data_IF_339848389537
#
_entry.id   IF_339848389537
#
_cell.length_a   1.000
_cell.length_b   1.000
_cell.length_c   1.000
_cell.angle_alpha   90.00
_cell.angle_beta   90.00
_cell.angle_gamma   90.00
#
_symmetry.space_group_name_H-M   'P 1'
#
loop_
_entity.id
_entity.type
_entity.pdbx_description
1 polymer ?
#
# COMPACT_ATOMS: atom_id res chain seq x y z
N UNK A 1 8.13 25.96 1.28
CA UNK A 1 9.04 26.74 0.60
C UNK A 1 9.48 26.08 -0.23
N UNK A 2 9.28 26.80 -1.64
CA UNK A 2 9.17 26.70 -3.27
C UNK A 2 10.76 26.75 -3.60
N UNK A 3 11.41 25.67 -3.39
CA UNK A 3 12.90 25.79 -3.72
C UNK A 3 12.98 25.85 -5.43
N UNK A 4 13.72 26.81 -5.92
CA UNK A 4 14.24 26.81 -7.76
C UNK A 4 15.13 26.28 -7.41
N UNK A 5 15.16 24.97 -7.49
CA UNK A 5 15.99 23.88 -8.41
C UNK A 5 16.58 24.49 -9.36
N UNK A 6 16.67 25.21 -10.63
CA UNK A 6 16.77 25.59 -11.97
C UNK A 6 17.88 26.84 -11.50
N UNK A 7 17.66 27.61 -10.57
CA UNK A 7 17.97 28.78 -10.28
C UNK A 7 19.80 27.95 -9.61
N UNK A 8 19.32 27.89 -8.42
CA UNK A 8 20.36 27.16 -7.83
C UNK A 8 21.01 25.84 -8.68
N UNK A 9 20.72 25.15 -9.64
CA UNK A 9 21.54 24.57 -10.76
C UNK A 9 22.45 25.29 -11.42
N UNK A 10 21.69 26.61 -12.24
CA UNK A 10 22.55 27.50 -12.94
C UNK A 10 23.81 28.43 -12.17
N UNK A 11 23.20 28.57 -10.93
CA UNK A 11 23.98 29.56 -9.96
C UNK A 11 25.58 28.11 -9.48
N UNK A 12 25.34 27.26 -9.60
CA UNK A 12 26.18 26.34 -8.89
C UNK A 12 27.32 26.38 -10.14
N UNK A 13 26.67 25.93 -11.54
CA UNK A 13 27.28 25.91 -12.63
C UNK A 13 27.99 26.63 -13.24
N UNK A 14 27.63 28.13 -12.91
CA UNK A 14 28.15 29.52 -13.02
C UNK A 14 29.25 29.63 -12.18
N UNK A 15 29.62 28.62 -10.86
CA UNK A 15 30.73 28.61 -10.40
C UNK A 15 31.96 27.55 -10.64
N UNK A 16 31.51 26.52 -11.05
CA UNK A 16 31.90 25.67 -11.59
C UNK A 16 33.00 26.15 -12.83
N UNK A 17 32.11 26.94 -13.50
CA UNK A 17 32.76 27.11 -14.93
C UNK A 17 33.42 28.30 -14.77
N UNK A 18 33.14 29.05 -14.31
CA UNK A 18 34.05 30.58 -14.14
C UNK A 18 33.93 30.81 -12.39
N UNK A 19 34.83 30.58 -11.75
CA UNK A 19 35.24 31.16 -10.37
C UNK A 19 35.07 32.69 -9.89
N UNK A 20 34.62 33.11 -10.59
CA UNK A 20 34.84 34.64 -10.18
C UNK A 20 33.92 35.06 -8.83
N UNK A 21 34.32 36.16 -7.85
CA UNK A 21 33.69 36.97 -7.21
C UNK A 21 32.12 37.07 -7.24
N UNK A 22 31.68 37.49 -8.86
CA UNK A 22 30.50 37.72 -8.81
C UNK A 22 29.51 36.38 -8.64
N UNK A 23 29.81 35.11 -9.27
CA UNK A 23 29.37 34.09 -9.55
C UNK A 23 29.54 33.03 -8.05
N UNK A 24 30.23 33.44 -7.11
CA UNK A 24 30.07 32.95 -5.87
C UNK A 24 29.29 34.05 -4.94
N UNK A 25 28.92 35.37 -5.12
CA UNK A 25 27.95 36.01 -4.72
C UNK A 25 26.40 35.34 -4.92
N UNK A 26 26.61 35.10 -6.60
CA UNK A 26 24.89 34.50 -6.98
C UNK A 26 24.71 33.11 -5.78
N UNK A 27 25.89 32.60 -6.06
CA UNK A 27 25.35 30.98 -5.85
C UNK A 27 24.73 31.03 -4.22
N UNK A 28 26.11 32.15 -3.03
CA UNK A 28 25.38 32.18 -1.55
C UNK A 28 24.09 33.14 -1.70
N UNK A 29 23.70 33.73 -2.62
CA UNK A 29 22.42 34.23 -3.02
C UNK A 29 21.60 33.42 -2.96
N UNK A 30 21.30 32.37 -4.08
CA UNK A 30 20.71 30.92 -4.10
C UNK A 30 21.03 30.17 -2.90
N UNK A 31 21.78 29.17 -2.57
CA UNK A 31 22.18 28.63 -1.94
C UNK A 31 21.97 29.24 -0.48
N UNK A 32 20.80 29.53 0.15
CA UNK A 32 20.71 29.86 1.46
C UNK A 32 20.93 28.91 2.51
N UNK A 33 21.17 28.82 3.86
CA UNK A 33 20.46 27.95 4.93
C UNK A 33 19.33 27.22 4.75
N UNK A 34 18.33 27.93 4.45
CA UNK A 34 17.30 27.97 4.29
C UNK A 34 17.11 26.61 3.64
N UNK A 35 17.50 27.08 2.01
CA UNK A 35 17.50 26.41 1.35
C UNK A 35 17.99 24.72 1.65
N UNK A 36 19.54 24.91 2.18
CA UNK A 36 20.06 23.51 2.04
C UNK A 36 19.03 22.90 3.01
N UNK A 37 18.33 23.42 4.11
CA UNK A 37 17.64 22.63 5.35
C UNK A 37 16.32 22.15 4.48
N UNK A 38 15.56 22.93 3.71
CA UNK A 38 14.32 22.24 2.79
C UNK A 38 14.74 21.12 1.97
N UNK A 39 15.96 21.07 1.02
CA UNK A 39 16.79 20.13 0.64
C UNK A 39 16.88 19.05 1.19
N UNK A 40 17.67 19.08 2.15
CA UNK A 40 17.49 18.40 3.84
C UNK A 40 16.53 17.23 4.30
N UNK A 41 15.24 18.05 4.17
CA UNK A 41 13.89 17.48 4.52
C UNK A 41 13.38 16.80 3.03
N UNK A 42 13.83 17.55 1.96
CA UNK A 42 12.98 16.45 1.04
C UNK A 42 13.56 15.83 0.94
N UNK A 43 14.91 15.13 0.73
CA UNK A 43 15.96 14.65 0.35
C UNK A 43 15.38 13.22 1.49
N UNK A 44 15.40 13.70 2.70
CA UNK A 44 14.80 12.09 3.59
C UNK A 44 13.29 12.15 3.39
N UNK A 45 12.25 12.83 2.89
CA UNK A 45 10.70 12.34 2.93
C UNK A 45 11.04 11.25 1.21
N UNK A 46 12.16 11.70 0.49
CA UNK A 46 12.09 11.07 -0.74
C UNK A 46 12.97 9.65 -0.34
N UNK A 47 13.84 9.28 0.87
CA UNK A 47 14.36 8.30 0.98
C UNK A 47 13.19 7.66 1.88
N UNK A 48 12.34 8.06 2.94
CA UNK A 48 11.39 7.48 3.40
C UNK A 48 10.42 6.51 2.11
N UNK A 49 9.82 7.80 1.48
CA UNK A 49 8.92 7.24 0.41
C UNK A 49 9.30 5.96 -0.26
N UNK A 50 10.68 5.78 -0.40
CA UNK A 50 11.15 5.17 -1.76
C UNK A 50 11.40 3.44 -0.73
N UNK A 51 12.03 3.79 0.68
CA UNK A 51 11.80 2.80 1.50
C UNK A 51 10.17 2.14 1.54
N UNK A 52 9.43 3.07 1.81
CA UNK A 52 7.93 2.70 1.53
C UNK A 52 7.72 1.69 0.26
N UNK A 53 7.94 2.30 -0.43
CA UNK A 53 7.74 1.95 -1.89
C UNK A 53 8.38 0.41 -2.24
N UNK A 54 9.53 0.48 -2.07
CA UNK A 54 10.15 -0.48 -1.75
C UNK A 54 9.65 -2.41 -1.52
N UNK A 55 9.30 -2.14 0.41
CA UNK A 55 8.57 -2.94 1.13
C UNK A 55 7.39 -3.34 0.49
N UNK A 56 6.59 -2.32 -0.21
CA UNK A 56 5.46 -3.10 -0.69
C UNK A 56 5.28 -3.57 -1.87
N UNK A 57 6.19 -2.82 -3.27
CA UNK A 57 6.87 -3.97 -4.24
C UNK A 57 7.08 -5.12 -3.30
N UNK A 58 8.11 -5.57 -2.77
CA UNK A 58 8.35 -6.85 -2.16
C UNK A 58 7.02 -7.89 -1.82
N UNK A 59 6.34 -6.83 -0.71
CA UNK A 59 5.15 -8.05 -0.56
C UNK A 59 4.14 -8.61 -1.74
N UNK A 60 4.22 -7.11 -2.71
CA UNK A 60 3.19 -7.71 -4.13
C UNK A 60 3.75 -8.76 -4.51
N UNK A 61 5.38 -8.60 -4.93
CA UNK A 61 6.20 -10.01 -5.64
C UNK A 61 5.56 -10.74 -5.02
N UNK A 62 6.10 -10.98 -3.30
CA UNK A 62 5.36 -12.26 -3.24
C UNK A 62 4.28 -12.82 -3.19
N UNK A 63 3.40 -11.82 -3.25
CA UNK A 63 1.80 -12.42 -3.18
C UNK A 63 1.78 -12.95 -4.75
N UNK A 64 1.88 -12.31 -5.67
CA UNK A 64 2.05 -12.36 -7.14
C UNK A 64 2.96 -13.99 -7.19
N UNK A 65 4.11 -14.30 -6.90
CA UNK A 65 4.88 -15.30 -6.45
C UNK A 65 3.82 -16.37 -6.33
N UNK A 66 2.97 -16.43 -4.70
CA UNK A 66 2.28 -17.40 -4.62
C UNK A 66 1.10 -17.55 -5.30
N UNK A 67 0.64 -16.50 -5.84
CA UNK A 67 -0.87 -16.76 -7.29
C UNK A 67 -0.53 -17.59 -8.45
N UNK A 68 0.73 -16.67 -8.91
CA UNK A 68 1.59 -17.95 -10.00
C UNK A 68 1.79 -19.41 -9.60
N UNK A 69 1.92 -19.93 -8.56
CA UNK A 69 2.48 -21.44 -8.12
C UNK A 69 0.61 -21.80 -8.00
N UNK A 70 0.13 -21.13 -7.39
CA UNK A 70 -1.60 -21.53 -7.13
C UNK A 70 -1.98 -22.17 -8.44
N UNK A 71 -1.89 -21.11 -9.21
CA UNK A 71 -2.71 -21.00 -10.81
C UNK A 71 -1.89 -22.58 -11.99
N UNK A 72 -0.58 -22.17 -11.98
CA UNK A 72 0.21 -23.62 -12.19
C UNK A 72 -0.43 -24.70 -12.08
N UNK A 73 -0.49 -24.85 -10.39
CA UNK A 73 -1.31 -26.12 -9.82
C UNK A 73 -2.20 -26.58 -10.21
N UNK A 74 -3.22 -25.50 -9.77
CA UNK A 74 -4.65 -25.78 -11.38
C UNK A 74 -4.78 -26.59 -12.13
N UNK A 75 -3.94 -25.26 -13.27
CA UNK A 75 -3.65 -25.88 -14.42
C UNK A 75 -3.01 -27.25 -14.27
N UNK A 76 -2.14 -27.65 -13.87
CA UNK A 76 -1.56 -28.86 -14.18
C UNK A 76 -2.55 -29.62 -13.23
N UNK A 77 -3.72 -29.68 -12.42
CA UNK A 77 -4.17 -30.48 -11.79
C UNK A 77 -5.12 -30.97 -13.38
N UNK A 78 -5.81 -29.47 -14.06
CA UNK A 78 -6.20 -29.35 -14.51
C UNK A 78 -6.14 -30.86 -16.15
N UNK A 79 -5.25 -30.22 -16.82
CA UNK A 79 -3.95 -31.43 -17.50
C UNK A 79 -4.07 -32.24 -17.02
N UNK A 80 -3.83 -33.14 -15.89
CA UNK A 80 -3.53 -34.24 -15.66
C UNK A 80 -5.19 -35.48 -15.61
N UNK A 81 -6.01 -34.38 -15.42
CA UNK A 81 -7.47 -35.20 -15.12
C UNK A 81 -7.97 -35.44 -17.12
N UNK A 82 -7.48 -34.28 -17.63
CA UNK A 82 -7.70 -34.65 -19.07
C UNK A 82 -6.99 -35.90 -20.07
N UNK A 83 -5.83 -35.92 -18.95
CA UNK A 83 -4.89 -37.13 -19.96
C UNK A 83 -4.90 -38.61 -19.91
N UNK A 84 -5.89 -38.85 -18.56
CA UNK A 84 -6.53 -39.75 -18.33
C UNK A 84 -7.35 -40.69 -18.36
N UNK A 85 -8.44 -39.66 -19.58
CA UNK A 85 -9.74 -39.96 -20.01
C UNK A 85 -9.53 -40.09 -21.26
N UNK A 86 -10.09 -41.29 -21.54
CA UNK A 86 -10.20 -41.76 -23.54
C UNK A 86 -11.20 -41.21 -23.74
N UNK A 87 -11.46 -40.17 -23.99
CA UNK A 87 -13.47 -39.77 -23.91
C UNK A 87 -13.45 -40.09 -25.36
N UNK A 88 -13.98 -41.59 -25.83
CA UNK A 88 -14.52 -42.61 -26.99
C UNK A 88 -15.86 -42.40 -27.15
N UNK A 89 -16.75 -42.15 -26.26
CA UNK A 89 -18.60 -41.97 -25.95
C UNK A 89 -18.54 -41.02 -25.13
N UNK A 90 -20.17 -40.49 -25.30
CA UNK A 90 -20.69 -39.96 -24.44
C UNK A 90 -20.63 -39.95 -22.85
N UNK A 91 -20.98 -41.13 -22.84
CA UNK A 91 -20.81 -41.93 -20.70
C UNK A 91 -19.60 -41.29 -20.55
N UNK A 92 -18.59 -41.79 -21.18
CA UNK A 92 -17.46 -41.44 -20.96
C UNK A 92 -16.74 -40.02 -20.60
N UNK A 93 -17.40 -39.08 -21.48
CA UNK A 93 -17.28 -37.64 -20.99
C UNK A 93 -17.91 -37.13 -19.90
N UNK A 94 -19.08 -37.64 -19.58
CA UNK A 94 -19.78 -37.12 -18.05
C UNK A 94 -18.66 -37.84 -17.33
N UNK A 95 -18.02 -38.89 -17.12
CA UNK A 95 -17.29 -39.57 -16.03
C UNK A 95 -16.33 -38.22 -15.69
N UNK A 96 -15.74 -37.98 -16.90
CA UNK A 96 -14.53 -37.02 -17.05
C UNK A 96 -14.31 -35.98 -16.60
N UNK A 97 -16.33 -35.18 -17.07
CA UNK A 97 -17.07 -34.46 -16.01
C UNK A 97 -17.02 -33.82 -14.67
N UNK A 98 -16.75 -35.43 -14.17
CA UNK A 98 -17.40 -35.73 -12.96
C UNK A 98 -16.14 -35.64 -11.99
N UNK A 99 -14.64 -36.14 -12.72
CA UNK A 99 -14.22 -36.14 -11.97
C UNK A 99 -13.41 -34.74 -11.82
N UNK A 100 -13.36 -33.85 -13.27
CA UNK A 100 -12.79 -32.79 -12.81
C UNK A 100 -14.05 -32.10 -12.04
N UNK A 101 -14.64 -31.70 -12.02
CA UNK A 101 -16.06 -30.55 -11.17
C UNK A 101 -15.55 -31.37 -9.69
N UNK A 102 -15.37 -32.21 -9.20
CA UNK A 102 -15.24 -32.80 -7.92
C UNK A 102 -13.44 -32.48 -7.77
N UNK A 103 -12.32 -32.74 -8.60
CA UNK A 103 -11.66 -31.95 -8.10
C UNK A 103 -11.12 -30.33 -8.08
N UNK A 104 -12.22 -29.86 -8.81
CA UNK A 104 -12.18 -28.42 -9.26
C UNK A 104 -12.99 -28.14 -7.80
N UNK A 105 -13.72 -28.62 -7.37
CA UNK A 105 -14.77 -28.00 -6.10
C UNK A 105 -13.87 -28.72 -4.46
N UNK A 106 -12.68 -29.40 -4.53
CA UNK A 106 -12.02 -29.48 -3.39
C UNK A 106 -10.45 -29.16 -3.47
N UNK A 107 -10.37 -27.84 -4.77
CA UNK A 107 -9.52 -27.40 -4.53
C UNK A 107 -9.15 -26.48 -4.27
N UNK A 108 -9.11 -26.27 -2.94
CA UNK A 108 -8.76 -24.77 -1.56
C UNK A 108 -7.80 -23.86 -2.38
N UNK A 109 -8.18 -22.28 -2.25
CA UNK A 109 -7.01 -21.28 -3.00
C UNK A 109 -6.82 -20.40 -1.97
N UNK A 110 -5.86 -21.18 -0.88
CA UNK A 110 -5.31 -20.01 -0.25
C UNK A 110 -4.97 -18.73 -0.14
N UNK A 111 -3.96 -18.84 -1.37
CA UNK A 111 -2.89 -18.03 -2.32
C UNK A 111 -3.71 -16.42 -2.68
N UNK A 112 -4.86 -16.90 -3.47
CA UNK A 112 -6.50 -16.42 -3.66
C UNK A 112 -6.98 -15.76 -2.54
N UNK A 113 -7.34 -16.76 -1.47
CA UNK A 113 -8.15 -15.94 -0.37
C UNK A 113 -7.36 -15.25 1.06
N UNK A 114 -6.10 -15.46 0.65
CA UNK A 114 -5.21 -14.54 1.25
C UNK A 114 -4.86 -13.25 0.65
N UNK A 115 -5.08 -13.39 -0.61
CA UNK A 115 -4.83 -11.71 -1.44
C UNK A 115 -6.04 -11.35 -1.44
N UNK A 116 -7.64 -11.60 -1.46
CA UNK A 116 -9.00 -11.17 -1.55
C UNK A 116 -8.94 -10.69 -0.52
N UNK A 117 -8.90 -11.28 1.03
CA UNK A 117 -8.29 -11.11 2.36
C UNK A 117 -8.19 -9.55 2.61
N UNK A 118 -6.83 -9.58 1.87
CA UNK A 118 -6.03 -8.18 2.11
C UNK A 118 -6.58 -7.12 1.00
N UNK A 119 -6.80 -7.37 0.34
CA UNK A 119 -8.19 -6.57 -1.05
C UNK A 119 -8.90 -5.75 0.15
N UNK A 120 -9.72 -6.59 0.89
CA UNK A 120 -10.63 -6.41 1.68
C UNK A 120 -10.13 -5.80 2.26
N UNK A 121 -9.10 -5.93 3.13
CA UNK A 121 -8.71 -5.16 4.48
C UNK A 121 -7.82 -3.26 4.02
N UNK A 122 -7.69 -3.47 2.98
CA UNK A 122 -7.13 -2.58 1.84
C UNK A 122 -8.17 -1.05 1.65
N UNK A 123 -9.46 -1.87 1.44
CA UNK A 123 -10.78 -0.82 1.36
C UNK A 123 -11.23 -0.66 3.08
N UNK A 124 -10.69 -1.45 3.85
CA UNK A 124 -11.01 -0.48 5.34
C UNK A 124 -9.96 0.33 5.41
N UNK A 125 -8.98 0.49 5.17
CA UNK A 125 -7.48 1.20 5.47
C UNK A 125 -7.83 2.48 4.86
N UNK A 126 -8.53 2.47 3.14
CA UNK A 126 -8.96 3.81 2.98
C UNK A 126 -10.39 4.69 3.68
N UNK A 127 -11.09 3.76 3.99
CA UNK A 127 -11.79 4.03 5.04
C UNK A 127 -11.97 4.79 6.11
N UNK A 128 -10.81 4.10 7.09
CA UNK A 128 -10.08 4.62 7.96
C UNK A 128 -9.41 5.95 7.87
N UNK A 129 -8.39 5.98 6.61
CA UNK A 129 -7.88 7.57 6.37
C UNK A 129 -8.37 8.35 6.30
N UNK A 130 -10.11 8.07 5.59
CA UNK A 130 -11.10 9.13 5.38
C UNK A 130 -12.03 9.52 6.64
N UNK A 131 -12.43 8.72 7.31
CA UNK A 131 -12.68 8.55 8.67
C UNK A 131 -11.64 9.57 9.67
N UNK A 132 -10.26 9.24 9.98
CA UNK A 132 -9.44 10.45 10.47
C UNK A 132 -9.27 11.26 9.86
N UNK A 133 -9.56 11.66 8.88
CA UNK A 133 -9.48 13.18 8.21
C UNK A 133 -10.78 14.08 8.54
N UNK A 134 -11.68 13.36 8.19
CA UNK A 134 -13.44 13.55 9.04
C UNK A 134 -13.39 13.97 10.44
N UNK A 135 -13.01 13.46 11.42
CA UNK A 135 -13.07 13.61 12.85
C UNK A 135 -12.22 14.91 12.54
N UNK A 136 -10.50 14.87 12.59
CA UNK A 136 -10.13 16.12 12.95
C UNK A 136 -10.77 17.23 12.19
N UNK A 137 -11.18 17.31 10.56
CA UNK A 137 -11.91 18.22 10.50
C UNK A 137 -12.87 19.23 11.22
N UNK A 138 -13.93 18.02 11.58
CA UNK A 138 -15.00 18.19 12.29
C UNK A 138 -15.13 18.93 13.66
N UNK A 139 -14.33 18.83 13.89
CA UNK A 139 -13.77 18.97 15.67
C UNK A 139 -12.71 20.45 15.40
N UNK A 140 -11.90 20.72 14.24
CA UNK A 140 -11.19 21.72 13.58
C UNK A 140 -10.05 21.53 14.23
N UNK A 141 -8.78 20.40 14.39
CA UNK A 141 -7.83 19.27 14.78
C UNK A 141 -7.25 19.85 13.52
N UNK A 142 -5.80 20.13 13.69
CA UNK A 142 -5.17 19.89 12.45
C UNK A 142 -4.79 18.25 12.22
N UNK A 143 -4.96 17.36 12.60
CA UNK A 143 -4.55 16.00 12.50
C UNK A 143 -5.38 15.13 13.49
N UNK A 144 -5.51 13.43 13.02
CA UNK A 144 -6.24 13.07 13.75
C UNK A 144 -5.75 12.43 15.03
N UNK A 145 -4.02 12.60 15.32
CA UNK A 145 -3.64 12.26 16.50
C UNK A 145 -3.73 13.47 17.72
N UNK A 146 -4.23 14.71 16.83
CA UNK A 146 -4.31 15.64 18.36
C UNK A 146 -5.66 15.24 19.21
N UNK A 147 -6.67 14.89 18.24
CA UNK A 147 -7.74 14.70 18.32
C UNK A 147 -7.97 13.74 19.20
N UNK A 148 -6.86 12.48 19.19
CA UNK A 148 -7.09 11.36 19.99
C UNK A 148 -6.53 12.09 20.90
N UNK A 149 -5.41 12.71 20.89
CA UNK A 149 -5.00 13.16 22.31
C UNK A 149 -5.45 13.89 23.25
N UNK A 150 -6.47 14.58 22.67
CA UNK A 150 -7.67 15.59 23.62
C UNK A 150 -8.79 14.79 24.06
N UNK A 151 -8.93 13.47 23.57
CA UNK A 151 -10.12 12.29 24.00
C UNK A 151 -9.74 12.24 25.83
N UNK A 152 -8.42 11.96 26.02
CA UNK A 152 -8.74 12.04 27.66
C UNK A 152 -8.94 13.12 28.74
N UNK A 153 -8.87 14.56 28.14
CA UNK A 153 -9.52 15.50 28.81
C UNK A 153 -10.55 15.56 28.36
N UNK A 154 -11.72 15.01 27.85
CA UNK A 154 -13.28 14.73 27.45
C UNK A 154 -13.54 13.75 27.31
N UNK A 155 -13.72 12.87 28.11
CA UNK A 155 -14.14 11.23 28.43
C UNK A 155 -15.35 11.29 28.02
N UNK A 156 -16.73 12.42 28.07
CA UNK A 156 -17.94 11.92 27.67
C UNK A 156 -18.51 13.06 26.55
N UNK A 157 -17.34 13.18 25.53
CA UNK A 157 -17.69 13.87 24.87
C UNK A 157 -17.62 12.89 23.42
N UNK A 158 -18.96 13.70 22.23
CA UNK A 158 -18.95 12.40 21.10
C UNK A 158 -17.56 12.34 19.87
N UNK A 159 -16.13 12.91 20.65
CA UNK A 159 -14.90 12.94 19.89
C UNK A 159 -14.73 11.54 20.41
N UNK A 160 -14.64 11.06 21.47
CA UNK A 160 -14.23 9.56 22.24
C UNK A 160 -15.06 8.45 20.98
N UNK A 161 -16.28 8.64 21.38
CA UNK A 161 -16.74 7.12 20.13
C UNK A 161 -16.18 7.56 18.82
N UNK A 162 -15.99 8.85 18.36
CA UNK A 162 -15.61 8.38 16.73
C UNK A 162 -14.31 8.42 16.75
N UNK A 163 -13.28 8.46 17.57
CA UNK A 163 -12.08 7.68 17.61
C UNK A 163 -11.88 6.82 17.85
N UNK A 164 -12.11 6.06 18.88
CA UNK A 164 -12.91 4.32 19.38
C UNK A 164 -13.51 3.86 18.02
N UNK A 165 -14.03 4.48 17.49
CA UNK A 165 -14.64 3.40 16.31
C UNK A 165 -13.55 3.46 14.66
N UNK A 166 -12.83 4.57 15.16
CA UNK A 166 -11.78 4.94 13.81
C UNK A 166 -10.84 3.86 14.24
N UNK A 167 -10.47 3.93 15.50
CA UNK A 167 -9.38 2.66 16.07
C UNK A 167 -10.02 1.43 16.06
N UNK A 168 -11.45 1.16 16.14
CA UNK A 168 -11.62 -0.25 16.07
C UNK A 168 -11.98 -1.15 14.56
N UNK A 169 -11.84 0.32 13.66
CA UNK A 169 -11.44 0.03 11.96
C UNK A 169 -10.37 -0.87 11.88
N UNK A 170 -9.20 -0.41 12.41
CA UNK A 170 -7.91 -0.76 12.58
C UNK A 170 -7.85 -2.18 12.63
N UNK A 171 -8.16 -2.59 13.82
CA UNK A 171 -8.42 -3.96 14.30
C UNK A 171 -9.12 -4.66 13.41
N UNK A 172 -10.33 -4.55 12.96
CA UNK A 172 -11.45 -4.94 12.00
C UNK A 172 -10.41 -5.34 10.87
N UNK A 173 -9.49 -4.45 9.93
CA UNK A 173 -8.75 -4.61 9.09
C UNK A 173 -7.69 -5.67 9.09
N UNK A 174 -6.93 -5.39 10.71
CA UNK A 174 -6.00 -6.29 10.94
C UNK A 174 -6.76 -7.83 10.80
N UNK A 175 -7.81 -7.88 11.41
CA UNK A 175 -8.72 -9.54 11.49
C UNK A 175 -9.17 -10.37 9.81
N UNK A 176 -9.33 -8.84 9.31
CA UNK A 176 -9.84 -9.66 8.02
C UNK A 176 -8.33 -10.15 7.03
N UNK A 177 -6.83 -9.29 7.43
CA UNK A 177 -5.90 -10.04 7.28
C UNK A 177 -5.56 -11.97 7.39
N UNK A 178 -5.89 -11.51 8.56
CA UNK A 178 -6.23 -13.36 9.22
C UNK A 178 -7.03 -13.86 8.50
N UNK A 179 -7.85 -13.83 7.67
CA UNK A 179 -8.87 -14.92 6.53
C UNK A 179 -10.23 -14.85 7.77
N UNK A 180 -10.19 -14.08 8.58
CA UNK A 180 -11.11 -13.62 9.52
C UNK A 180 -12.26 -14.39 9.43
N UNK A 181 -13.48 -15.65 10.59
CA UNK A 181 -14.51 -16.44 9.98
C UNK A 181 -15.13 -15.59 9.70
N UNK A 182 -15.50 -15.64 8.14
CA UNK A 182 -16.62 -15.26 7.44
C UNK A 182 -17.74 -16.49 7.39
#
# INVERSE_FOLDING_TARGET
MTIDYQALRDAAVAVETEPMHQNFVAFRMAFTPSVALALLDEIKRLEDTNIDAMCRIAELETNLAALVAENAGLKHAMAVTLEHVSVTDAGQAGVAAMIINDALHHSETPATDAFLSEVRAQGVDAAIEAAKNLVAQEYEYKDFKAAQSDCCMHPGSDLVGKVEMTEWLVDFAAQLRKGGNQ
#
